data_IF_393760824631
#
_entry.id   IF_393760824631
#
_cell.length_a   1.000
_cell.length_b   1.000
_cell.length_c   1.000
_cell.angle_alpha   90.00
_cell.angle_beta   90.00
_cell.angle_gamma   90.00
#
_symmetry.space_group_name_H-M   'P 1'
#
loop_
_entity.id
_entity.type
_entity.pdbx_description
1 polymer ?
#
# COMPACT_ATOMS: atom_id res chain seq x y z
N UNK A 1 3.13 -18.60 11.85
CA UNK A 1 4.29 -17.98 11.10
C UNK A 1 5.13 -16.65 11.86
N UNK A 2 4.58 -16.06 12.73
CA UNK A 2 5.42 -14.72 13.40
C UNK A 2 6.20 -15.58 14.78
N UNK A 3 5.46 -16.49 15.18
CA UNK A 3 6.50 -17.68 16.19
C UNK A 3 7.25 -18.38 15.89
N UNK A 4 7.31 -18.93 14.44
CA UNK A 4 8.70 -19.55 13.72
C UNK A 4 9.50 -19.08 13.13
N UNK A 5 9.14 -17.67 12.67
CA UNK A 5 10.29 -16.26 12.95
C UNK A 5 11.21 -16.17 14.02
N UNK A 6 10.38 -15.94 14.73
CA UNK A 6 10.94 -15.60 16.45
C UNK A 6 11.83 -16.98 16.89
N UNK A 7 11.53 -18.09 16.86
CA UNK A 7 12.41 -19.36 17.01
C UNK A 7 13.99 -19.39 16.37
N UNK A 8 12.97 -19.29 14.60
CA UNK A 8 14.67 -18.99 13.52
C UNK A 8 15.56 -18.23 14.12
N UNK A 9 15.24 -16.77 14.46
CA UNK A 9 15.98 -15.41 14.85
C UNK A 9 16.80 -15.95 16.29
N UNK A 10 15.90 -16.73 17.56
CA UNK A 10 16.49 -17.72 18.62
C UNK A 10 17.63 -18.02 18.32
N UNK A 11 17.34 -19.47 16.99
CA UNK A 11 18.44 -20.55 16.78
C UNK A 11 19.61 -19.75 15.95
N UNK A 12 19.66 -18.64 15.06
CA UNK A 12 20.24 -17.82 14.52
C UNK A 12 21.54 -16.84 15.30
N UNK A 13 21.21 -17.02 16.76
CA UNK A 13 21.66 -15.89 17.56
C UNK A 13 21.41 -14.50 17.02
N UNK A 14 20.67 -13.71 16.30
CA UNK A 14 20.48 -12.50 15.94
C UNK A 14 19.64 -11.71 16.62
N UNK A 15 20.54 -10.59 17.59
CA UNK A 15 19.77 -9.36 18.18
C UNK A 15 18.20 -9.45 17.53
N UNK A 16 17.43 -8.68 18.05
CA UNK A 16 16.08 -7.67 17.45
C UNK A 16 16.41 -6.66 17.85
N UNK A 17 17.58 -6.32 18.17
CA UNK A 17 18.09 -4.58 17.75
C UNK A 17 18.50 -4.20 17.03
N UNK A 18 19.17 -5.39 15.89
CA UNK A 18 19.60 -5.07 14.53
C UNK A 18 19.00 -4.53 13.34
N UNK A 19 19.19 -3.99 12.25
CA UNK A 19 18.55 -2.73 11.28
C UNK A 19 17.51 -4.09 10.80
N UNK A 20 15.97 -4.18 11.03
CA UNK A 20 14.99 -4.55 10.35
C UNK A 20 14.77 -5.11 8.72
N UNK A 21 14.98 -6.19 8.82
CA UNK A 21 15.08 -6.74 7.22
C UNK A 21 13.75 -6.85 6.75
N UNK A 22 12.54 -7.83 7.91
CA UNK A 22 11.20 -7.97 7.27
C UNK A 22 10.29 -6.96 8.00
N UNK A 23 9.28 -6.81 7.48
CA UNK A 23 8.16 -5.91 8.70
C UNK A 23 7.70 -6.97 9.74
N UNK A 24 7.91 -8.00 10.08
CA UNK A 24 8.13 -8.54 11.13
C UNK A 24 8.59 -7.83 12.18
N UNK A 25 9.84 -8.40 11.85
CA UNK A 25 10.66 -7.33 12.80
C UNK A 25 10.80 -6.37 13.09
N UNK A 26 10.38 -5.06 12.56
CA UNK A 26 9.84 -3.78 12.33
C UNK A 26 8.44 -4.20 13.87
N UNK A 27 7.46 -4.43 13.07
CA UNK A 27 6.60 -4.92 14.36
C UNK A 27 6.88 -5.77 15.72
N UNK A 28 7.81 -6.80 15.74
CA UNK A 28 8.41 -7.22 17.47
C UNK A 28 8.90 -6.02 17.73
N UNK A 29 9.88 -5.64 17.19
CA UNK A 29 10.64 -4.44 17.96
C UNK A 29 9.99 -3.17 18.35
N UNK A 30 8.76 -2.64 17.36
CA UNK A 30 8.14 -1.94 18.11
C UNK A 30 6.99 -2.62 19.32
N UNK A 31 6.24 -3.96 19.01
CA UNK A 31 5.64 -4.46 19.95
C UNK A 31 6.21 -4.20 21.61
N UNK A 32 7.89 -4.65 21.25
CA UNK A 32 8.39 -4.70 22.80
C UNK A 32 8.41 -2.77 23.24
N UNK A 33 8.78 -1.84 22.28
CA UNK A 33 9.06 -0.55 22.42
C UNK A 33 7.80 0.11 22.74
N UNK A 34 6.41 -0.41 22.73
CA UNK A 34 5.37 0.00 23.09
C UNK A 34 4.32 -1.15 24.16
N UNK A 35 5.04 -1.74 24.32
CA UNK A 35 4.38 -3.00 25.96
C UNK A 35 2.86 -3.79 25.15
N UNK A 36 3.31 -3.74 23.64
CA UNK A 36 2.09 -4.49 23.10
C UNK A 36 1.87 -6.11 23.62
N UNK A 37 0.52 -6.65 23.93
CA UNK A 37 -0.17 -7.81 24.15
C UNK A 37 -0.04 -8.32 22.41
N UNK A 38 0.34 -10.07 22.55
CA UNK A 38 0.70 -11.01 21.11
C UNK A 38 -0.75 -10.75 20.65
N UNK A 39 -1.63 -10.32 21.23
CA UNK A 39 -2.88 -9.76 20.26
C UNK A 39 -2.80 -8.39 19.67
N UNK A 40 -2.69 -7.43 20.12
CA UNK A 40 -2.36 -6.16 19.46
C UNK A 40 -1.80 -6.27 18.44
N UNK A 41 -0.48 -7.28 18.83
CA UNK A 41 0.60 -7.11 17.53
C UNK A 41 0.35 -8.31 16.62
N UNK A 42 -0.87 -9.14 16.61
CA UNK A 42 -1.41 -10.39 15.97
C UNK A 42 -2.39 -8.92 14.77
N UNK A 43 -3.06 -8.47 15.65
CA UNK A 43 -3.58 -7.41 14.78
C UNK A 43 -3.48 -6.11 13.56
N UNK A 44 -2.41 -5.97 14.16
CA UNK A 44 -1.58 -4.94 13.94
C UNK A 44 -0.54 -5.54 12.16
N UNK A 45 -0.53 -6.87 12.45
CA UNK A 45 0.08 -7.54 11.52
C UNK A 45 -1.15 -7.76 10.22
N UNK A 46 -1.96 -8.40 11.02
CA UNK A 46 -3.75 -8.14 9.93
C UNK A 46 -4.04 -7.03 9.24
N UNK A 47 -4.24 -6.29 10.00
CA UNK A 47 -4.33 -5.03 9.15
C UNK A 47 -3.95 -4.69 8.34
N UNK A 48 -2.43 -4.93 8.49
CA UNK A 48 -1.12 -4.15 7.42
C UNK A 48 -1.82 -4.98 6.20
N UNK A 49 -1.68 -6.43 6.46
CA UNK A 49 -2.04 -7.13 5.25
C UNK A 49 -3.17 -7.43 4.57
N UNK A 50 -4.34 -6.79 5.20
CA UNK A 50 -5.62 -6.82 4.85
C UNK A 50 -5.70 -5.73 3.64
N UNK A 51 -5.07 -4.25 3.94
CA UNK A 51 -5.22 -2.75 3.79
C UNK A 51 -4.59 -2.95 2.69
N UNK A 52 -3.19 -3.68 2.35
CA UNK A 52 -2.16 -3.93 1.30
C UNK A 52 -3.01 -4.57 0.19
N UNK A 53 -3.81 -5.89 0.63
CA UNK A 53 -3.64 -6.77 -0.25
C UNK A 53 -5.32 -6.38 -1.02
N UNK A 54 -6.12 -5.90 -0.29
CA UNK A 54 -7.55 -5.96 -1.03
C UNK A 54 -7.78 -4.74 -2.12
N UNK A 55 -7.14 -3.40 -1.20
CA UNK A 55 -7.09 -1.95 -2.33
C UNK A 55 -6.13 -2.33 -3.27
N UNK A 56 -5.00 -3.36 -3.36
CA UNK A 56 -4.41 -3.04 -4.51
C UNK A 56 -4.66 -3.83 -5.16
N UNK A 57 -4.52 -5.40 -5.06
CA UNK A 57 -5.72 -6.33 -5.92
C UNK A 57 -7.04 -5.40 -6.67
N UNK A 58 -7.99 -5.15 -6.03
CA UNK A 58 -8.81 -4.29 -6.55
C UNK A 58 -8.18 -3.35 -8.01
N UNK A 59 -7.22 -2.00 -7.15
CA UNK A 59 -6.51 -1.62 -7.94
C UNK A 59 -6.19 -1.78 -9.66
N UNK A 60 -5.25 -3.02 -9.06
CA UNK A 60 -4.76 -3.93 -10.37
C UNK A 60 -5.61 -4.66 -11.43
N UNK A 61 -6.93 -5.04 -11.08
CA UNK A 61 -8.00 -5.53 -11.68
C UNK A 61 -8.11 -4.37 -12.43
N UNK A 62 -8.89 -3.36 -12.25
CA UNK A 62 -9.48 -2.12 -12.99
C UNK A 62 -7.91 -1.74 -14.13
N UNK A 63 -7.03 -1.38 -13.45
CA UNK A 63 -5.75 -1.38 -14.32
C UNK A 63 -5.42 -2.22 -15.63
N UNK A 64 -5.54 -3.92 -15.09
CA UNK A 64 -5.56 -4.66 -16.40
C UNK A 64 -7.19 -4.35 -17.25
N UNK A 65 -8.08 -4.00 -16.62
CA UNK A 65 -9.21 -4.31 -17.47
C UNK A 65 -9.28 -2.73 -18.49
N UNK A 66 -8.52 -1.82 -17.94
CA UNK A 66 -9.22 -0.59 -18.69
C UNK A 66 -7.55 -0.89 -19.66
N UNK A 67 -6.71 -1.52 -19.65
CA UNK A 67 -5.82 -1.46 -20.90
C UNK A 67 -6.23 -1.83 -21.67
N UNK A 68 -6.61 -2.88 -21.15
CA UNK A 68 -7.61 -4.20 -22.54
C UNK A 68 -8.58 -3.44 -22.91
N UNK A 69 -9.19 -2.45 -22.60
CA UNK A 69 -10.07 -2.22 -23.08
C UNK A 69 -9.89 -1.04 -24.43
N UNK A 70 -8.56 -0.33 -23.71
CA UNK A 70 -7.79 0.72 -24.40
C UNK A 70 -6.34 0.74 -24.85
N UNK A 71 -6.61 -0.28 -26.06
CA UNK A 71 -5.52 -0.64 -26.57
C UNK A 71 -4.55 0.60 -26.79
N UNK A 72 -4.69 1.81 -27.20
CA UNK A 72 -3.73 2.56 -27.28
C UNK A 72 -2.92 2.67 -26.13
N UNK A 73 -3.42 2.98 -25.05
CA UNK A 73 -2.71 2.82 -23.45
C UNK A 73 -2.07 1.98 -23.25
N UNK A 74 -2.66 0.65 -23.84
CA UNK A 74 -1.94 -0.59 -23.71
C UNK A 74 -0.93 -0.43 -23.90
N UNK A 75 -0.16 -0.20 -25.93
CA UNK A 75 0.73 -0.25 -26.71
C UNK A 75 1.62 0.53 -25.86
N UNK A 76 1.04 1.95 -25.22
CA UNK A 76 1.95 3.10 -24.80
C UNK A 76 2.74 3.12 -23.71
N UNK A 77 1.98 1.93 -22.88
CA UNK A 77 2.65 1.68 -21.84
C UNK A 77 3.91 0.44 -22.09
N UNK A 78 3.35 -0.25 -22.88
CA UNK A 78 4.33 -1.68 -23.79
C UNK A 78 5.49 -1.20 -23.89
N UNK A 79 5.51 0.30 -25.19
CA UNK A 79 6.55 1.37 -25.63
C UNK A 79 7.09 1.47 -24.41
N UNK A 80 6.90 2.18 -23.61
CA UNK A 80 7.61 2.85 -22.31
C UNK A 80 8.39 1.58 -21.15
N UNK A 81 8.07 0.64 -21.39
CA UNK A 81 8.55 -0.37 -20.49
C UNK A 81 9.84 -1.19 -21.29
N UNK A 82 9.66 -1.27 -23.33
CA UNK A 82 10.67 -1.54 -23.92
C UNK A 82 11.98 -0.43 -23.50
N UNK A 83 11.44 0.66 -23.53
CA UNK A 83 12.57 1.64 -23.92
C UNK A 83 13.24 1.61 -22.02
N UNK A 84 12.77 1.37 -20.72
CA UNK A 84 13.46 1.92 -20.02
C UNK A 84 13.88 0.46 -19.11
N UNK A 85 13.30 -0.72 -19.74
CA UNK A 85 14.12 -2.43 -19.26
C UNK A 85 14.75 -2.60 -20.17
N UNK A 86 14.85 -2.39 -21.98
CA UNK A 86 15.76 -2.50 -22.84
C UNK A 86 15.67 -4.51 -22.88
N UNK A 87 16.65 -4.82 -23.46
CA UNK A 87 17.06 -6.43 -23.23
C UNK A 87 16.78 -7.19 -21.95
N UNK A 88 16.56 -6.45 -21.08
CA UNK A 88 16.34 -6.89 -19.19
C UNK A 88 14.70 -7.22 -19.12
N UNK A 89 13.93 -7.78 -20.18
CA UNK A 89 12.34 -7.75 -19.67
C UNK A 89 11.69 -8.82 -19.09
N UNK A 90 12.83 -9.63 -18.70
CA UNK A 90 12.70 -11.14 -17.60
C UNK A 90 12.99 -10.55 -16.16
N UNK A 91 13.55 -9.46 -16.10
CA UNK A 91 14.19 -9.16 -14.81
C UNK A 91 13.18 -8.17 -14.11
N UNK A 92 13.04 -8.08 -12.50
CA UNK A 92 12.19 -7.34 -12.05
C UNK A 92 12.58 -5.72 -12.15
N UNK A 93 12.30 -4.90 -12.18
CA UNK A 93 12.62 -3.17 -12.03
C UNK A 93 13.54 -3.00 -11.35
N UNK A 94 14.91 -2.00 -11.19
CA UNK A 94 15.37 -1.62 -9.96
C UNK A 94 14.53 0.07 -9.66
N UNK A 95 14.96 0.05 -8.52
CA UNK A 95 14.66 1.41 -8.16
C UNK A 95 14.70 2.67 -9.26
N UNK A 96 15.77 2.98 -10.08
CA UNK A 96 16.06 3.89 -10.88
C UNK A 96 15.05 3.76 -12.16
N UNK A 97 14.47 2.54 -12.34
CA UNK A 97 13.96 2.17 -13.87
C UNK A 97 12.60 2.33 -13.17
N UNK A 98 12.01 2.00 -11.97
CA UNK A 98 10.36 2.61 -11.28
C UNK A 98 10.57 3.83 -11.91
N UNK A 99 10.96 4.81 -11.05
CA UNK A 99 11.24 6.09 -11.66
C UNK A 99 11.11 6.60 -12.75
N UNK A 100 10.97 6.22 -13.60
CA UNK A 100 10.74 6.52 -14.87
C UNK A 100 9.57 5.95 -15.42
N UNK A 101 8.87 5.24 -15.33
CA UNK A 101 7.50 5.03 -15.16
C UNK A 101 6.40 5.76 -15.65
N UNK A 102 6.80 6.94 -16.01
CA UNK A 102 5.76 8.44 -16.04
C UNK A 102 4.51 7.84 -16.63
N UNK A 103 4.77 7.03 -17.84
CA UNK A 103 3.44 7.17 -18.43
C UNK A 103 2.41 6.14 -17.97
N UNK A 104 2.78 4.56 -17.40
CA UNK A 104 2.24 3.63 -16.59
C UNK A 104 1.56 4.67 -15.11
N UNK A 105 2.48 5.30 -14.59
CA UNK A 105 2.03 5.81 -13.47
C UNK A 105 1.05 6.96 -14.11
N UNK A 106 0.55 7.58 -14.89
CA UNK A 106 -0.45 8.70 -15.15
C UNK A 106 -1.71 7.36 -15.48
N UNK A 107 -1.96 5.93 -15.92
CA UNK A 107 -2.77 5.57 -16.31
C UNK A 107 -2.85 4.91 -15.04
N UNK A 108 -2.21 4.38 -14.04
CA UNK A 108 -2.39 4.13 -12.46
C UNK A 108 -3.48 5.31 -11.91
N UNK A 109 -2.98 5.97 -11.79
CA UNK A 109 -3.26 7.13 -11.45
C UNK A 109 -4.90 7.84 -11.82
N UNK A 110 -5.09 7.61 -13.62
CA UNK A 110 -6.65 7.81 -14.29
C UNK A 110 -7.52 6.94 -13.55
N UNK A 111 -6.80 5.95 -13.56
CA UNK A 111 -7.67 4.59 -13.18
C UNK A 111 -8.61 4.55 -12.10
N UNK A 112 -7.16 5.14 -10.60
CA UNK A 112 -7.14 5.55 -9.45
C UNK A 112 -8.37 6.84 -9.35
N UNK A 113 -8.73 7.02 -10.52
CA UNK A 113 -9.50 8.35 -10.21
C UNK A 113 -10.73 8.54 -10.69
N UNK A 114 -11.31 7.16 -11.91
CA UNK A 114 -12.23 6.68 -11.87
C UNK A 114 -12.95 5.46 -11.20
N UNK A 115 -12.36 4.78 -10.82
CA UNK A 115 -12.48 3.36 -9.85
C UNK A 115 -11.60 3.20 -8.05
N UNK A 116 -11.52 4.61 -7.70
CA UNK A 116 -11.11 4.55 -6.43
C UNK A 116 -11.69 3.87 -5.78
N UNK A 117 -10.92 3.16 -4.59
CA UNK A 117 -11.60 2.35 -3.29
C UNK A 117 -12.24 3.19 -2.70
N UNK A 118 -13.02 2.73 -1.57
CA UNK A 118 -14.24 3.70 -1.09
C UNK A 118 -13.82 5.15 -0.48
N UNK A 119 -14.50 5.80 -0.25
CA UNK A 119 -14.16 7.24 0.17
C UNK A 119 -14.01 6.88 1.74
N UNK A 120 -13.43 8.25 1.99
CA UNK A 120 -12.89 8.42 3.03
C UNK A 120 -13.55 8.92 3.85
N UNK A 121 -13.94 7.92 5.20
CA UNK A 121 -15.26 8.19 6.17
C UNK A 121 -14.11 9.06 7.48
N UNK A 122 -14.48 10.17 7.97
CA UNK A 122 -14.58 10.73 9.01
C UNK A 122 -15.28 11.31 10.12
N UNK A 123 -15.14 10.90 11.41
CA UNK A 123 -16.53 11.11 12.22
C UNK A 123 -16.03 12.19 13.10
N UNK A 124 -16.80 13.07 13.17
CA UNK A 124 -16.47 14.79 13.92
C UNK A 124 -16.76 14.50 15.58
N UNK A 125 -15.57 15.05 15.98
CA UNK A 125 -15.31 14.89 17.55
C UNK A 125 -15.95 16.36 17.82
N UNK A 126 -16.01 17.37 17.15
CA UNK A 126 -16.56 18.60 17.67
C UNK A 126 -17.44 19.18 16.25
N UNK A 127 -17.75 20.47 16.69
CA UNK A 127 -18.83 21.06 15.29
C UNK A 127 -17.47 21.63 14.83
N UNK A 128 -17.81 21.44 13.23
CA UNK A 128 -17.00 22.34 12.22
C UNK A 128 -17.75 23.11 11.82
N UNK A 129 -16.97 23.86 11.59
CA UNK A 129 -17.55 25.22 10.19
C UNK A 129 -16.55 24.88 8.79
N UNK A 130 -17.43 24.54 8.29
CA UNK A 130 -17.24 24.43 6.43
C UNK A 130 -17.14 25.04 6.04
N UNK A 131 -16.33 26.49 5.43
CA UNK A 131 -16.66 27.40 4.61
C UNK A 131 -17.48 28.37 5.16
N UNK A 132 -18.32 29.39 4.62
CA UNK A 132 -19.16 30.10 4.71
C UNK A 132 -21.01 29.73 4.96
N UNK A 133 -20.96 28.56 5.13
CA UNK A 133 -22.30 28.41 5.07
C UNK A 133 -23.11 27.13 5.46
N UNK A 134 -22.21 26.09 6.89
CA UNK A 134 -22.84 25.14 7.15
C UNK A 134 -21.73 24.73 8.61
N UNK A 135 -22.33 24.63 9.77
CA UNK A 135 -21.96 24.41 10.99
C UNK A 135 -22.35 22.57 11.03
N UNK A 136 -21.22 21.93 10.92
CA UNK A 136 -21.79 20.36 11.02
C UNK A 136 -21.59 20.23 12.05
N UNK A 137 -22.67 19.49 12.52
CA UNK A 137 -22.71 19.20 14.25
C UNK A 137 -21.40 18.16 14.66
N UNK A 138 -20.90 17.78 15.78
CA UNK A 138 -20.30 16.67 16.06
C UNK A 138 -21.18 15.41 16.03
N UNK A 139 -20.30 14.36 15.64
CA UNK A 139 -20.71 12.88 15.96
C UNK A 139 -21.60 12.31 13.96
N UNK A 140 -21.71 13.97 13.14
CA UNK A 140 -21.91 13.73 11.89
C UNK A 140 -20.89 12.58 11.18
N UNK A 141 -20.98 12.09 10.34
CA UNK A 141 -19.89 10.97 9.45
C UNK A 141 -19.89 12.23 7.99
N UNK A 142 -18.39 12.51 7.54
CA UNK A 142 -17.99 13.44 6.40
C UNK A 142 -17.59 12.64 5.54
N UNK A 143 -17.75 12.44 3.88
CA UNK A 143 -16.80 12.31 3.21
C UNK A 143 -15.64 12.61 2.48
#
# INVERSE_FOLDING_TARGET
ILEARIENRKKLQEDFDDKPTFYSDVLIQKANDYKLSWEEAGKLATDFLVAGFDTSAATISYILLMLAIYPEHQEAVYQEQLDILGDNTEGAPIWKQLSKMEYLTRVLKEVMRLYCPPGIYRKLTNDLELGKLQKILAQILVQ
#
